data_IF_077287922279
#
_entry.id   IF_077287922279
#
_cell.length_a   1.000
_cell.length_b   1.000
_cell.length_c   1.000
_cell.angle_alpha   90.00
_cell.angle_beta   90.00
_cell.angle_gamma   90.00
#
_symmetry.space_group_name_H-M   'P 1'
#
loop_
_entity.id
_entity.type
_entity.pdbx_description
1 polymer ?
#
# COMPACT_ATOMS: atom_id res chain seq x y z
N UNK A 1 -10.48 -49.20 -34.36
CA UNK A 1 -10.65 -48.38 -33.66
C UNK A 1 -8.85 -47.62 -33.04
N UNK A 2 -8.46 -46.36 -34.24
CA UNK A 2 -6.92 -46.64 -33.61
C UNK A 2 -6.71 -45.84 -32.43
N UNK A 3 -5.67 -46.58 -31.47
CA UNK A 3 -5.35 -45.88 -30.49
C UNK A 3 -4.52 -45.26 -30.29
N UNK A 4 -4.80 -43.76 -29.83
CA UNK A 4 -4.17 -42.10 -29.57
C UNK A 4 -2.69 -42.57 -29.08
N UNK A 5 -1.42 -41.84 -29.38
CA UNK A 5 0.05 -41.49 -29.43
C UNK A 5 0.01 -41.78 -27.80
N UNK A 6 -0.86 -41.23 -27.50
CA UNK A 6 -0.84 -41.12 -25.71
C UNK A 6 -1.07 -42.62 -24.97
N UNK A 7 -2.31 -43.13 -25.61
CA UNK A 7 -2.18 -44.21 -24.92
C UNK A 7 -1.03 -45.68 -25.24
N UNK A 8 -0.41 -45.15 -26.42
CA UNK A 8 0.87 -46.20 -26.62
C UNK A 8 2.08 -46.15 -25.38
N UNK A 9 2.20 -44.68 -25.67
CA UNK A 9 3.43 -44.37 -24.09
C UNK A 9 2.71 -43.77 -23.24
N UNK A 10 2.05 -44.50 -22.29
CA UNK A 10 1.62 -43.66 -21.15
C UNK A 10 2.73 -43.46 -20.06
N UNK A 11 4.26 -43.73 -20.20
CA UNK A 11 5.17 -43.08 -19.37
C UNK A 11 5.31 -41.36 -19.96
N UNK A 12 5.48 -41.64 -21.47
CA UNK A 12 5.38 -40.19 -22.22
C UNK A 12 4.39 -39.39 -21.60
N UNK A 13 3.14 -39.80 -21.47
CA UNK A 13 1.69 -38.94 -20.82
C UNK A 13 2.08 -38.19 -19.48
N UNK A 14 2.22 -39.57 -18.79
CA UNK A 14 2.72 -39.07 -17.19
C UNK A 14 3.62 -38.05 -17.05
N UNK A 15 4.69 -38.25 -17.66
CA UNK A 15 5.77 -37.06 -17.96
C UNK A 15 5.74 -36.12 -18.35
N UNK A 16 5.07 -35.91 -19.59
CA UNK A 16 4.15 -34.46 -20.10
C UNK A 16 3.55 -34.10 -19.08
N UNK A 17 1.87 -34.86 -18.30
CA UNK A 17 1.55 -34.31 -17.58
C UNK A 17 1.74 -33.80 -16.44
N UNK A 18 3.20 -34.60 -15.99
CA UNK A 18 4.16 -33.55 -14.36
C UNK A 18 4.54 -32.52 -14.61
N UNK A 19 5.25 -32.50 -16.20
CA UNK A 19 5.55 -31.07 -16.46
C UNK A 19 4.86 -29.86 -16.94
N UNK A 20 3.40 -30.08 -17.61
CA UNK A 20 2.47 -29.53 -17.71
C UNK A 20 1.49 -28.90 -16.35
N UNK A 21 1.85 -29.64 -14.97
CA UNK A 21 1.38 -29.16 -13.99
C UNK A 21 2.35 -27.99 -13.39
N UNK A 22 3.81 -28.45 -13.05
CA UNK A 22 4.28 -27.87 -12.72
C UNK A 22 4.29 -26.26 -13.36
N UNK A 23 4.53 -25.93 -14.81
CA UNK A 23 4.43 -25.16 -15.88
C UNK A 23 3.01 -23.98 -14.95
N UNK A 24 2.11 -24.42 -15.17
CA UNK A 24 0.67 -24.22 -14.89
C UNK A 24 0.90 -23.36 -13.20
N UNK A 25 1.35 -24.43 -12.40
CA UNK A 25 1.82 -24.17 -11.00
C UNK A 25 2.36 -22.61 -10.85
N UNK A 26 3.34 -22.26 -12.13
CA UNK A 26 4.88 -21.59 -12.15
C UNK A 26 3.75 -20.51 -12.76
N UNK A 27 2.91 -20.30 -13.63
CA UNK A 27 2.48 -19.28 -14.52
C UNK A 27 1.26 -19.06 -13.39
N UNK A 28 0.82 -19.54 -12.70
CA UNK A 28 0.10 -19.25 -11.48
C UNK A 28 0.38 -18.71 -10.56
N UNK A 29 1.55 -18.69 -10.55
CA UNK A 29 2.56 -18.13 -9.16
C UNK A 29 2.40 -16.79 -9.44
N UNK A 30 3.19 -16.52 -10.66
CA UNK A 30 3.47 -15.21 -11.15
C UNK A 30 2.34 -14.19 -11.59
N UNK A 31 1.53 -15.00 -12.14
CA UNK A 31 0.04 -14.28 -12.11
C UNK A 31 -0.15 -13.95 -10.59
N UNK A 32 -0.26 -14.41 -9.66
CA UNK A 32 -1.08 -13.97 -8.90
C UNK A 32 -0.08 -12.99 -8.05
N UNK A 33 0.88 -13.69 -8.08
CA UNK A 33 1.81 -12.22 -7.25
C UNK A 33 2.18 -10.76 -8.62
N UNK A 34 1.86 -10.98 -9.58
CA UNK A 34 2.08 -9.65 -10.28
C UNK A 34 1.13 -9.01 -10.58
N UNK A 35 -0.67 -10.08 -10.55
CA UNK A 35 -1.49 -9.35 -10.40
C UNK A 35 -2.29 -9.19 -9.28
N UNK A 36 -2.16 -9.78 -8.26
CA UNK A 36 -3.79 -9.91 -7.46
C UNK A 36 -2.75 -9.66 -5.92
N UNK A 37 -1.97 -10.35 -5.41
CA UNK A 37 -1.28 -9.90 -4.33
C UNK A 37 0.30 -9.95 -4.07
N UNK A 38 0.51 -9.04 -3.56
CA UNK A 38 2.34 -9.01 -3.14
C UNK A 38 2.45 -8.62 -1.71
N UNK A 39 3.92 -9.67 -1.22
CA UNK A 39 4.16 -9.60 -0.07
C UNK A 39 5.19 -8.92 0.10
N UNK A 40 4.83 -7.61 1.29
CA UNK A 40 6.01 -7.08 1.91
C UNK A 40 6.66 -7.50 3.28
N UNK A 41 7.74 -7.06 3.52
CA UNK A 41 8.44 -7.15 4.95
C UNK A 41 8.65 -5.64 5.13
N UNK A 42 8.22 -5.22 6.49
CA UNK A 42 8.04 -3.71 6.57
C UNK A 42 9.26 -3.77 7.66
N UNK A 43 10.06 -2.27 7.23
CA UNK A 43 11.35 -2.30 7.76
C UNK A 43 11.27 -0.75 8.28
N UNK A 44 11.41 -0.92 9.47
CA UNK A 44 11.75 0.28 10.46
C UNK A 44 10.80 0.47 11.40
N UNK A 45 10.57 1.77 11.91
CA UNK A 45 9.45 1.87 12.77
C UNK A 45 8.71 3.48 12.39
N UNK A 46 8.70 3.51 10.97
CA UNK A 46 7.92 4.63 10.96
C UNK A 46 6.08 4.57 11.06
N UNK A 47 5.82 3.36 11.17
CA UNK A 47 4.26 3.10 10.76
C UNK A 47 4.02 2.08 12.44
N UNK A 48 4.78 2.67 13.26
CA UNK A 48 4.29 2.08 14.72
C UNK A 48 3.17 3.15 15.19
N UNK A 49 2.57 2.68 16.11
CA UNK A 49 2.12 1.05 16.53
C UNK A 49 1.71 0.62 15.49
N UNK A 50 0.99 0.63 14.49
CA UNK A 50 0.39 -0.68 13.38
C UNK A 50 0.78 -1.28 13.16
N UNK A 51 1.96 -1.21 12.49
CA UNK A 51 3.54 -1.97 12.07
C UNK A 51 4.59 -1.98 12.78
N UNK A 52 5.19 -3.13 13.12
CA UNK A 52 6.95 -2.80 13.65
C UNK A 52 7.74 -3.50 12.45
N UNK A 53 8.71 -3.31 12.80
CA UNK A 53 9.87 -3.46 11.98
C UNK A 53 9.80 -5.26 12.44
N UNK A 54 9.87 -5.83 10.53
CA UNK A 54 9.76 -7.12 10.85
C UNK A 54 8.61 -7.64 10.26
N UNK A 55 7.61 -7.07 10.76
CA UNK A 55 6.20 -7.47 10.07
C UNK A 55 5.95 -7.85 8.52
N UNK A 56 4.97 -8.62 8.41
CA UNK A 56 4.47 -9.24 6.78
C UNK A 56 3.52 -8.83 6.63
N UNK A 57 3.36 -8.18 5.83
CA UNK A 57 2.06 -7.28 4.89
C UNK A 57 1.63 -7.91 3.53
N UNK A 58 0.14 -8.16 3.12
CA UNK A 58 0.05 -8.78 1.91
C UNK A 58 -0.65 -7.53 1.44
N UNK A 59 -0.14 -6.73 -0.03
CA UNK A 59 -0.67 -5.69 -0.58
C UNK A 59 -1.52 -6.40 -1.53
N UNK A 60 -2.54 -5.64 -1.49
CA UNK A 60 -3.83 -6.32 -2.76
C UNK A 60 -3.69 -4.87 -3.96
N UNK A 61 -3.33 -5.54 -5.16
CA UNK A 61 -2.91 -5.16 -6.08
C UNK A 61 -4.07 -5.20 -7.39
N UNK A 62 -5.37 -5.78 -6.93
CA UNK A 62 -6.50 -5.82 -7.96
C UNK A 62 -6.80 -4.62 -7.91
N UNK A 63 -7.13 -3.35 -7.14
CA UNK A 63 -7.64 -2.33 -7.74
C UNK A 63 -6.84 -1.74 -8.56
N UNK A 64 -5.73 -1.77 -8.47
CA UNK A 64 -4.58 -0.87 -9.49
C UNK A 64 -4.36 -2.19 -10.96
N UNK A 65 -4.75 -3.04 -10.75
CA UNK A 65 -4.53 -3.97 -12.25
C UNK A 65 -5.57 -3.62 -12.69
N UNK A 66 -7.08 -3.48 -12.01
CA UNK A 66 -8.15 -3.12 -12.51
C UNK A 66 -8.21 -1.93 -13.20
N UNK A 67 -7.49 -0.91 -12.17
CA UNK A 67 -7.76 0.56 -13.32
C UNK A 67 -7.05 0.32 -14.34
N UNK A 68 -5.74 -0.10 -14.32
CA UNK A 68 -4.94 0.06 -15.59
C UNK A 68 -5.34 -0.81 -16.56
N UNK A 69 -6.14 -1.98 -16.64
CA UNK A 69 -7.21 -2.42 -17.70
C UNK A 69 -8.06 -1.36 -18.40
N UNK A 70 -8.69 -1.24 -17.31
CA UNK A 70 -9.67 -0.09 -17.83
C UNK A 70 -9.53 1.46 -17.73
N UNK A 71 -7.93 1.68 -18.00
CA UNK A 71 -7.43 3.32 -18.12
C UNK A 71 -8.30 4.32 -17.24
N UNK A 72 -8.50 3.51 -16.06
CA UNK A 72 -8.55 4.60 -15.02
C UNK A 72 -7.49 4.80 -14.28
N UNK A 73 -7.54 6.17 -13.30
CA UNK A 73 -6.77 6.04 -12.07
C UNK A 73 -7.34 5.18 -10.74
N UNK A 74 -6.39 4.50 -10.17
CA UNK A 74 -6.74 4.16 -8.83
C UNK A 74 -6.40 5.53 -7.98
N UNK A 75 -7.20 5.87 -7.44
CA UNK A 75 -7.29 6.56 -5.89
C UNK A 75 -7.32 5.68 -4.79
N UNK A 76 -6.19 5.81 -3.98
CA UNK A 76 -6.79 4.73 -2.18
C UNK A 76 -7.68 5.84 -1.15
N UNK A 77 -8.54 5.23 -0.49
CA UNK A 77 -9.55 5.36 0.24
C UNK A 77 -8.24 6.68 1.26
N UNK A 78 -8.65 7.90 1.67
CA UNK A 78 -8.46 8.35 3.01
C UNK A 78 -8.17 6.96 4.32
N UNK A 79 -7.07 7.37 5.27
CA UNK A 79 -6.90 6.00 6.31
C UNK A 79 -6.46 5.02 5.51
N UNK A 80 -6.22 4.61 4.68
CA UNK A 80 -5.75 3.36 3.86
C UNK A 80 -4.45 3.60 4.20
N UNK A 81 -3.61 2.49 4.28
CA UNK A 81 -2.28 2.10 4.27
C UNK A 81 -2.00 2.02 3.07
N UNK A 82 -0.86 2.33 2.38
CA UNK A 82 -0.35 1.97 0.84
C UNK A 82 0.86 1.63 1.05
N UNK A 83 1.46 0.48 -0.31
CA UNK A 83 2.49 0.91 -0.59
C UNK A 83 2.89 1.40 -1.55
N UNK A 84 4.31 2.48 -1.94
CA UNK A 84 4.23 3.06 -3.41
C UNK A 84 5.94 3.17 -3.39
N UNK A 85 6.38 3.49 -4.44
CA UNK A 85 7.65 3.87 -5.07
C UNK A 85 8.22 5.24 -4.61
N UNK A 86 9.03 4.90 -4.26
CA UNK A 86 9.61 6.13 -3.06
C UNK A 86 9.81 6.73 -4.57
N UNK A 87 9.27 8.24 -4.58
CA UNK A 87 9.22 9.70 -5.63
C UNK A 87 10.84 10.09 -5.60
N UNK A 88 11.58 9.74 -4.30
CA UNK A 88 13.09 10.33 -4.29
C UNK A 88 14.34 9.23 -4.52
N UNK A 89 13.34 7.72 -5.01
CA UNK A 89 14.51 6.97 -5.48
C UNK A 89 15.51 7.04 -6.21
N UNK A 90 17.14 6.65 -6.25
CA UNK A 90 17.85 6.87 -6.81
C UNK A 90 18.77 5.38 -6.48
N UNK A 91 18.86 4.79 -7.42
CA UNK A 91 19.65 3.15 -7.96
C UNK A 91 20.70 3.53 -6.64
N UNK A 92 21.12 2.52 -5.96
CA UNK A 92 21.56 2.38 -4.61
C UNK A 92 21.10 2.92 -3.39
N UNK A 93 20.18 3.11 -3.01
CA UNK A 93 19.64 3.48 -2.37
C UNK A 93 18.90 2.06 -1.56
N UNK A 94 18.40 2.33 -0.42
CA UNK A 94 17.72 0.93 -0.22
C UNK A 94 15.85 0.89 -0.19
N UNK A 95 15.57 2.16 0.18
CA UNK A 95 14.23 2.26 0.42
C UNK A 95 13.69 2.80 -1.17
N UNK A 96 13.09 1.51 -1.99
CA UNK A 96 13.00 1.67 -3.12
C UNK A 96 10.99 1.94 -2.99
N UNK A 97 10.61 0.81 -1.71
CA UNK A 97 9.37 0.80 -1.56
C UNK A 97 9.22 1.27 -0.29
N UNK A 98 8.32 2.53 0.03
CA UNK A 98 7.47 3.31 1.30
C UNK A 98 5.75 2.54 1.52
N UNK A 99 6.19 2.07 2.68
CA UNK A 99 4.59 2.04 3.37
C UNK A 99 4.43 3.17 4.19
N UNK A 100 3.08 4.21 3.71
CA UNK A 100 2.63 5.35 4.79
C UNK A 100 1.06 4.92 4.94
N UNK A 101 0.75 5.90 5.33
CA UNK A 101 -1.22 6.07 5.53
C UNK A 101 -1.61 7.31 5.26
N UNK A 102 -2.42 7.08 3.86
CA UNK A 102 -3.17 8.60 2.97
C UNK A 102 -3.58 9.43 4.47
N UNK A 103 -3.52 10.55 4.31
CA UNK A 103 -3.71 11.62 4.82
C UNK A 103 -5.03 12.51 3.78
N UNK A 104 -4.38 13.22 2.49
CA UNK A 104 -5.36 13.87 1.97
C UNK A 104 -4.64 13.64 0.11
N UNK A 105 -5.61 14.52 -0.21
CA UNK A 105 -5.96 14.21 -1.57
C UNK A 105 -5.20 15.59 -2.19
N UNK A 106 -5.68 15.63 -3.68
CA UNK A 106 -5.43 16.60 -4.79
C UNK A 106 -6.57 17.74 -4.56
N UNK A 107 -5.45 18.92 -4.33
CA UNK A 107 -6.35 20.21 -4.34
C UNK A 107 -6.94 20.65 -2.23
N UNK A 108 -6.37 19.32 -1.80
CA UNK A 108 -6.79 19.65 -0.50
C UNK A 108 -5.68 19.92 0.54
N UNK A 109 -6.15 21.02 1.64
CA UNK A 109 -4.99 22.03 2.65
C UNK A 109 -4.57 20.71 3.76
N UNK A 110 -3.18 20.47 3.81
CA UNK A 110 -3.22 19.82 5.18
C UNK A 110 -2.37 21.12 5.94
N UNK A 111 -2.32 21.12 7.16
CA UNK A 111 -1.67 21.50 8.39
C UNK A 111 -1.93 20.98 10.01
N UNK A 112 -0.10 21.18 10.17
CA UNK A 112 0.17 21.02 11.43
C UNK A 112 0.47 22.02 11.85
N UNK A 113 -0.14 22.11 13.67
CA UNK A 113 0.00 23.28 14.19
C UNK A 113 0.02 22.68 15.53
N UNK A 114 1.14 23.13 16.11
CA UNK A 114 0.85 22.78 17.77
C UNK A 114 0.93 21.11 18.37
N UNK A 115 0.91 20.51 17.39
CA UNK A 115 1.05 18.89 17.71
C UNK A 115 -0.47 18.03 16.80
N UNK A 116 -1.19 19.25 16.30
CA UNK A 116 -2.67 18.61 15.96
C UNK A 116 -2.15 18.62 14.51
N UNK A 117 -2.45 17.45 13.12
CA UNK A 117 -2.90 17.61 12.13
C UNK A 117 -3.94 17.98 11.16
N UNK A 118 -4.44 18.87 10.72
CA UNK A 118 -6.10 19.02 9.99
C UNK A 118 -5.97 18.88 8.56
N UNK A 119 -7.14 18.70 8.40
CA UNK A 119 -7.05 18.78 7.02
C UNK A 119 -8.53 19.37 6.85
N UNK A 120 -8.25 20.69 5.72
CA UNK A 120 -9.05 21.35 4.84
C UNK A 120 -9.51 21.09 3.03
N UNK A 121 -10.53 21.08 3.46
CA UNK A 121 -11.22 21.33 1.66
C UNK A 121 -12.56 21.68 1.57
N UNK A 122 -13.55 21.74 0.61
CA UNK A 122 -14.72 22.67 0.04
C UNK A 122 -15.48 21.84 1.17
N UNK A 123 -15.85 20.68 1.32
CA UNK A 123 -16.48 20.30 2.52
C UNK A 123 -16.52 20.31 3.64
N UNK A 124 -15.13 20.52 4.05
CA UNK A 124 -15.26 20.65 5.63
C UNK A 124 -13.88 22.41 5.65
N UNK A 125 -14.20 23.28 5.73
CA UNK A 125 -13.43 24.84 5.50
C UNK A 125 -12.74 25.04 6.88
N UNK A 126 -13.79 24.41 7.63
CA UNK A 126 -13.11 24.66 9.16
C UNK A 126 -12.00 23.38 9.49
N UNK A 127 -11.92 22.42 9.14
CA UNK A 127 -10.65 21.54 8.61
C UNK A 127 -11.71 20.47 9.77
N UNK A 128 -10.93 19.36 9.31
CA UNK A 128 -11.25 18.19 10.23
C UNK A 128 -10.03 16.97 10.47
N UNK A 129 -10.07 16.56 11.28
CA UNK A 129 -9.18 15.05 11.80
C UNK A 129 -8.90 14.25 11.23
N UNK A 130 -8.15 14.09 9.97
CA UNK A 130 -8.24 12.44 9.69
C UNK A 130 -8.18 11.67 10.67
N UNK A 131 -7.56 11.35 11.59
CA UNK A 131 -7.11 10.39 12.53
C UNK A 131 -7.80 10.57 13.26
N UNK A 132 -9.08 10.90 13.57
CA UNK A 132 -10.19 10.62 14.57
C UNK A 132 -11.28 9.53 14.21
N UNK A 133 -11.29 9.16 12.66
CA UNK A 133 -11.65 7.50 12.41
C UNK A 133 -10.85 6.03 12.16
N UNK A 134 -9.49 6.39 12.41
CA UNK A 134 -8.56 5.37 12.16
C UNK A 134 -9.09 4.60 13.46
N UNK A 135 -9.49 3.51 13.05
CA UNK A 135 -10.26 2.54 14.72
C UNK A 135 -8.61 1.64 15.31
N UNK A 136 -7.64 2.68 15.88
CA UNK A 136 -7.02 2.68 16.62
C UNK A 136 -6.35 3.59 17.36
N UNK A 137 -6.24 4.24 17.97
CA UNK A 137 -5.56 4.72 18.95
C UNK A 137 -5.28 6.30 18.11
N UNK A 138 -6.17 7.10 19.05
CA UNK A 138 -6.07 8.98 18.51
C UNK A 138 -4.80 9.40 18.56
N UNK A 139 -4.18 9.55 17.55
CA UNK A 139 -2.68 10.50 17.44
C UNK A 139 -2.44 11.28 18.29
N UNK A 140 -2.06 11.21 19.43
CA UNK A 140 -2.10 12.70 20.68
C UNK A 140 -1.10 13.89 19.84
N UNK A 141 -0.32 13.68 18.97
CA UNK A 141 0.78 14.78 18.52
C UNK A 141 1.42 14.43 17.04
N UNK A 142 1.40 15.05 16.73
CA UNK A 142 2.09 14.88 15.24
C UNK A 142 2.56 15.97 15.01
N UNK A 143 4.28 15.87 14.73
CA UNK A 143 5.68 16.17 15.47
C UNK A 143 5.74 17.40 13.42
N UNK A 144 6.73 18.34 13.50
CA UNK A 144 6.61 19.28 12.00
C UNK A 144 5.39 20.10 11.82
N UNK A 145 5.16 21.05 12.67
CA UNK A 145 4.28 22.39 12.30
C UNK A 145 4.54 22.73 10.77
N UNK A 146 3.37 22.69 10.10
CA UNK A 146 3.45 23.62 8.75
C UNK A 146 2.45 23.20 7.72
N UNK A 147 2.42 23.51 6.54
CA UNK A 147 1.66 23.60 6.19
C UNK A 147 1.71 23.48 4.36
N UNK A 148 1.01 22.34 4.14
CA UNK A 148 1.19 21.67 2.42
C UNK A 148 -0.27 21.87 1.57
N UNK A 149 -0.41 21.76 0.54
CA UNK A 149 -1.20 22.07 -0.42
C UNK A 149 -1.03 20.94 -1.16
N UNK A 150 -1.81 19.59 -1.35
CA UNK A 150 -1.66 18.61 -2.11
C UNK A 150 -1.99 18.78 -3.48
N UNK A 151 -0.78 18.66 -4.70
CA UNK A 151 -1.08 19.02 -5.95
C UNK A 151 -2.08 17.78 -6.60
N UNK A 152 -2.73 18.40 -7.96
CA UNK A 152 -3.51 17.07 -8.73
C UNK A 152 -2.32 16.15 -9.27
N UNK A 153 -2.85 15.12 -9.08
CA UNK A 153 -2.60 13.27 -9.28
C UNK A 153 -2.33 12.90 -8.28
N UNK A 154 -1.55 13.65 -6.98
CA UNK A 154 -1.03 13.18 -5.98
C UNK A 154 -1.65 13.38 -4.77
N UNK A 155 -1.10 12.49 -3.47
CA UNK A 155 -1.66 12.25 -2.19
C UNK A 155 -0.49 12.75 -1.41
N UNK A 156 -0.99 13.20 -0.25
CA UNK A 156 -0.42 13.07 1.25
C UNK A 156 -0.55 12.41 1.81
N UNK A 157 0.60 11.63 2.37
CA UNK A 157 1.10 10.13 3.42
C UNK A 157 1.58 10.53 4.65
N UNK A 158 1.46 9.74 5.55
CA UNK A 158 2.22 10.18 6.86
C UNK A 158 2.03 8.74 7.46
N UNK A 159 3.19 8.41 8.04
CA UNK A 159 3.65 7.82 8.82
C UNK A 159 2.51 7.39 9.98
N UNK A 160 2.46 6.54 10.61
CA UNK A 160 1.30 6.13 11.76
C UNK A 160 2.65 6.53 13.34
N UNK A 161 3.88 6.83 12.93
CA UNK A 161 4.93 7.52 14.20
C UNK A 161 4.86 8.58 13.50
N UNK A 162 4.26 9.69 14.44
CA UNK A 162 4.06 10.54 13.88
C UNK A 162 5.24 11.58 14.87
N UNK A 163 5.80 11.19 16.00
CA UNK A 163 6.48 11.75 16.73
C UNK A 163 7.93 12.29 16.28
N UNK A 164 8.69 13.29 16.20
CA UNK A 164 9.93 13.66 16.16
C UNK A 164 10.31 13.29 14.32
N UNK A 165 11.44 12.99 14.13
CA UNK A 165 11.72 12.30 12.89
C UNK A 165 11.84 10.97 12.67
N UNK A 166 10.70 10.25 12.97
CA UNK A 166 10.72 8.88 13.35
C UNK A 166 9.93 8.33 11.56
N UNK A 167 9.33 9.55 11.04
CA UNK A 167 9.00 9.01 9.55
C UNK A 167 9.03 9.77 8.67
N UNK A 168 10.11 9.40 7.64
CA UNK A 168 10.00 9.88 6.64
C UNK A 168 9.04 9.98 5.50
N UNK A 169 8.00 11.58 5.62
CA UNK A 169 7.05 11.02 4.73
C UNK A 169 6.75 12.69 4.41
N UNK A 170 5.56 12.71 3.81
CA UNK A 170 4.74 14.36 3.03
C UNK A 170 5.07 14.87 3.84
N UNK A 171 5.68 15.40 5.33
CA UNK A 171 5.88 15.87 6.43
C UNK A 171 7.06 16.25 6.38
N UNK A 172 8.30 15.82 5.98
CA UNK A 172 9.68 15.33 6.38
C UNK A 172 10.64 15.01 5.25
N UNK A 173 10.09 16.02 4.04
CA UNK A 173 11.30 16.15 2.96
C UNK A 173 10.75 14.96 1.74
N UNK A 174 9.80 14.05 2.06
CA UNK A 174 9.44 13.14 0.80
C UNK A 174 8.69 13.71 -0.31
N UNK A 175 7.78 14.41 0.13
CA UNK A 175 6.64 15.38 -0.42
C UNK A 175 5.47 14.46 -0.87
N UNK A 176 4.99 15.05 -1.23
CA UNK A 176 3.50 14.49 -1.93
C UNK A 176 3.94 13.11 -3.07
N UNK A 177 3.32 12.58 -2.89
CA UNK A 177 3.11 11.31 -3.25
C UNK A 177 2.49 11.15 -4.90
N UNK A 178 2.74 10.81 -6.05
CA UNK A 178 2.15 10.54 -7.47
C UNK A 178 1.38 9.63 -7.14
N UNK A 179 -0.29 9.13 -7.69
CA UNK A 179 -0.74 8.41 -7.67
C UNK A 179 -0.32 6.98 -8.49
N UNK A 180 0.22 7.47 -9.55
CA UNK A 180 1.27 6.22 -10.19
C UNK A 180 2.16 5.27 -9.82
N UNK A 181 2.50 5.71 -8.67
CA UNK A 181 3.65 5.29 -8.04
C UNK A 181 2.99 4.84 -6.88
N UNK A 182 1.74 4.60 -6.77
CA UNK A 182 1.01 3.59 -6.00
C UNK A 182 1.48 1.93 -6.46
N UNK A 183 2.00 1.14 -5.20
CA UNK A 183 1.79 -0.62 -6.03
C UNK A 183 0.51 -1.22 -5.04
N UNK A 184 -0.26 -0.68 -4.59
CA UNK A 184 -1.44 -0.59 -4.00
C UNK A 184 -1.54 -0.49 -2.22
N UNK A 185 -2.64 -1.00 -2.01
CA UNK A 185 -3.22 -0.77 -0.34
C UNK A 185 -2.92 -2.36 0.33
N UNK A 186 -2.23 -2.12 1.63
CA UNK A 186 -2.08 -3.14 2.25
C UNK A 186 -3.74 -3.84 3.26
N UNK A 187 -3.87 -5.11 2.67
CA UNK A 187 -4.95 -5.58 2.62
C UNK A 187 -4.79 -6.56 4.00
N UNK A 188 -3.79 -7.36 4.64
CA UNK A 188 -3.70 -7.96 5.53
C UNK A 188 -1.97 -7.96 5.79
N UNK A 189 -1.96 -8.15 7.76
CA UNK A 189 -0.67 -8.26 8.32
C UNK A 189 -0.95 -9.94 8.60
N UNK A 190 0.40 -10.25 8.20
CA UNK A 190 0.34 -11.55 7.94
C UNK A 190 1.59 -12.65 9.28
N UNK A 191 2.83 -11.72 9.43
CA UNK A 191 3.67 -11.96 10.52
C UNK A 191 3.82 -10.87 11.31
N UNK A 192 3.86 -11.06 12.48
CA UNK A 192 3.55 -11.95 13.42
C UNK A 192 2.26 -12.97 13.67
N UNK A 193 1.73 -14.13 13.54
CA UNK A 193 1.04 -15.15 13.51
C UNK A 193 -0.24 -14.81 14.47
N UNK A 194 0.22 -14.50 15.84
CA UNK A 194 -0.18 -13.56 16.90
C UNK A 194 -1.08 -12.41 16.87
N UNK A 195 -0.60 -12.10 15.54
CA UNK A 195 -1.03 -10.49 15.35
C UNK A 195 -1.88 -10.45 14.03
N UNK A 196 -2.32 -11.51 13.08
CA UNK A 196 -2.62 -11.72 12.33
C UNK A 196 -4.25 -10.75 12.24
N UNK A 197 -4.22 -9.43 11.24
CA UNK A 197 -5.44 -8.99 11.23
C UNK A 197 -5.13 -8.52 9.41
N UNK A 198 -6.49 -8.30 9.21
CA UNK A 198 -7.20 -7.43 8.12
C UNK A 198 -7.35 -5.63 8.09
N UNK A 199 -7.04 -5.18 7.00
CA UNK A 199 -7.38 -3.97 6.66
C UNK A 199 -8.12 -3.62 6.34
N UNK A 200 -9.38 -3.41 6.90
CA UNK A 200 -10.31 -2.36 6.11
C UNK A 200 -10.93 -1.25 6.09
N UNK A 201 -11.14 -0.31 5.22
CA UNK A 201 -10.96 1.22 5.76
C UNK A 201 -12.24 1.52 4.61
N UNK A 202 -13.29 2.24 5.90
CA UNK A 202 -14.35 2.81 5.52
C UNK A 202 -14.47 4.29 4.59
N UNK A 203 -15.44 4.95 4.20
CA UNK A 203 -15.27 6.34 3.27
C UNK A 203 -16.53 6.84 4.60
N UNK A 204 -15.98 7.57 5.61
CA UNK A 204 -16.80 8.58 5.90
C UNK A 204 -16.36 9.60 6.39
N UNK A 205 -15.76 10.55 5.19
CA UNK A 205 -15.75 12.12 4.91
C UNK A 205 -16.30 12.17 3.50
#
# INVERSE_FOLDING_TARGET
>A
MKSNFWQRHPRIADTFGIFVFFFCVTLGTIFINTFIFQSFTIVGSSMEPTFKDGDKAIINRLPLTWANFTNTKFIPKRGEIIVFENPQFIDGMKDQYIIKRVIAFAGEKVKVEKGKLTVYNDKHPDGFSPDDNFNNEPKKYTSHDGEWTVPENEIFVSGDNRVGNNSYDSRSGLGTVPLYKIVGPVAFRIFPFNKIRNFEYSQNY
#
